data_IF_438796445720
#
_entry.id   IF_438796445720
#
_cell.length_a   1.000
_cell.length_b   1.000
_cell.length_c   1.000
_cell.angle_alpha   90.00
_cell.angle_beta   90.00
_cell.angle_gamma   90.00
#
_symmetry.space_group_name_H-M   'P 1'
#
loop_
_entity.id
_entity.type
_entity.pdbx_description
1 polymer ?
#
# COMPACT_ATOMS: atom_id res chain seq x y z
N UNK A 1 15.71 15.57 -16.34
CA UNK A 1 15.38 14.15 -16.27
C UNK A 1 13.70 13.93 -17.42
N UNK A 2 13.63 12.87 -17.89
CA UNK A 2 12.95 12.97 -18.91
C UNK A 2 11.56 12.21 -17.89
N UNK A 3 10.40 12.61 -17.55
CA UNK A 3 9.08 12.38 -16.68
C UNK A 3 7.81 12.89 -17.60
N UNK A 4 7.15 11.58 -17.99
CA UNK A 4 5.32 11.38 -18.46
C UNK A 4 4.53 12.33 -17.23
N UNK A 5 4.62 13.69 -17.03
CA UNK A 5 3.89 14.76 -16.32
C UNK A 5 4.19 15.84 -16.74
N UNK A 6 2.80 16.99 -16.98
CA UNK A 6 2.92 18.38 -16.16
C UNK A 6 3.56 18.74 -15.61
N UNK A 7 2.84 18.75 -14.33
CA UNK A 7 3.91 19.35 -13.40
C UNK A 7 3.94 17.79 -11.81
N UNK A 8 4.76 18.27 -10.92
CA UNK A 8 4.97 17.30 -9.61
C UNK A 8 3.58 17.60 -8.98
N UNK A 9 3.50 18.26 -8.90
CA UNK A 9 1.83 18.88 -8.16
C UNK A 9 0.86 18.31 -8.33
N UNK A 10 0.59 18.36 -9.85
CA UNK A 10 -0.36 17.88 -10.67
C UNK A 10 -0.51 16.20 -10.97
N UNK A 11 0.57 15.79 -10.93
CA UNK A 11 1.02 14.84 -11.40
C UNK A 11 0.14 13.42 -10.55
N UNK A 12 -0.55 13.33 -9.18
CA UNK A 12 -1.64 12.52 -8.66
C UNK A 12 -2.73 13.09 -9.38
N UNK A 13 -3.13 13.83 -9.21
CA UNK A 13 -4.51 14.55 -9.51
C UNK A 13 -5.05 13.85 -10.83
N UNK A 14 -4.49 14.47 -11.54
CA UNK A 14 -4.09 13.86 -13.38
C UNK A 14 -4.06 12.31 -13.61
N UNK A 15 -3.00 11.89 -12.67
CA UNK A 15 -3.08 9.79 -12.73
C UNK A 15 -4.36 9.70 -12.27
N UNK A 16 -5.37 10.02 -11.35
CA UNK A 16 -6.12 9.64 -10.89
C UNK A 16 -7.35 9.77 -11.41
N UNK A 17 -7.41 11.28 -12.31
CA UNK A 17 -8.33 11.91 -13.53
C UNK A 17 -8.35 10.54 -14.65
N UNK A 18 -6.83 10.09 -15.48
CA UNK A 18 -6.76 9.46 -16.43
C UNK A 18 -7.63 7.52 -15.19
N UNK A 19 -7.32 7.35 -14.51
CA UNK A 19 -7.80 6.29 -13.78
C UNK A 19 -9.18 6.21 -13.72
N UNK A 20 -9.86 6.95 -13.38
CA UNK A 20 -11.51 7.23 -13.50
C UNK A 20 -11.81 7.16 -15.02
N UNK A 21 -11.27 7.71 -15.98
CA UNK A 21 -11.77 7.48 -16.95
C UNK A 21 -11.66 6.01 -17.37
N UNK A 22 -10.21 5.99 -17.23
CA UNK A 22 -10.04 4.22 -18.00
C UNK A 22 -10.70 3.03 -17.06
N UNK A 23 -11.45 3.21 -15.88
CA UNK A 23 -12.25 2.21 -15.40
C UNK A 23 -13.23 2.83 -14.64
N UNK A 24 -14.31 3.77 -15.75
CA UNK A 24 -15.58 4.21 -14.90
C UNK A 24 -16.55 3.11 -14.86
N UNK A 25 -16.15 2.26 -15.59
CA UNK A 25 -17.70 1.15 -14.90
C UNK A 25 -17.14 0.30 -14.12
N UNK A 26 -16.28 0.80 -13.28
CA UNK A 26 -15.42 -0.40 -12.16
C UNK A 26 -15.21 0.81 -10.80
N UNK A 27 -15.05 1.77 -10.88
CA UNK A 27 -14.26 2.57 -9.83
C UNK A 27 -15.07 4.47 -9.74
N UNK A 28 -14.94 4.69 -8.37
CA UNK A 28 -15.23 6.14 -8.60
C UNK A 28 -14.43 6.84 -7.60
N UNK A 29 -13.67 7.74 -8.39
CA UNK A 29 -12.84 8.89 -7.69
C UNK A 29 -13.29 9.47 -7.10
N UNK A 30 -13.17 9.76 -5.74
CA UNK A 30 -13.85 11.03 -5.09
C UNK A 30 -12.37 12.13 -4.93
N UNK A 31 -12.96 13.52 -5.60
CA UNK A 31 -11.68 14.55 -4.99
C UNK A 31 -11.33 15.08 -3.65
N UNK A 32 -12.42 14.92 -3.15
CA UNK A 32 -12.27 16.10 -2.07
C UNK A 32 -13.68 15.25 -0.57
N UNK A 33 -13.37 14.64 0.41
CA UNK A 33 -11.70 14.13 0.64
C UNK A 33 -11.52 13.06 -0.49
N UNK A 34 -9.71 12.94 -0.42
CA UNK A 34 -9.49 12.39 -1.82
C UNK A 34 -9.61 10.59 -1.52
N UNK A 35 -10.64 9.87 -2.35
CA UNK A 35 -9.92 8.27 -2.44
C UNK A 35 -10.34 7.69 -3.57
N UNK A 36 -10.74 6.35 -3.96
CA UNK A 36 -10.98 5.48 -4.94
C UNK A 36 -11.61 4.35 -4.57
N UNK A 37 -12.81 4.41 -5.00
CA UNK A 37 -14.03 3.63 -4.66
C UNK A 37 -14.60 2.56 -5.45
N UNK A 38 -15.33 1.43 -5.31
CA UNK A 38 -16.34 0.59 -6.00
C UNK A 38 -16.94 1.65 -6.43
N UNK A 39 -17.27 1.21 -8.12
CA UNK A 39 -18.51 2.06 -8.19
C UNK A 39 -19.76 1.51 -8.52
N UNK A 40 -20.40 0.07 -7.75
CA UNK A 40 -21.14 -0.36 -7.00
C UNK A 40 -20.59 -0.94 -5.74
N UNK A 41 -21.24 -0.26 -4.85
CA UNK A 41 -21.21 -0.23 -3.10
C UNK A 41 -21.05 -2.18 -2.96
N UNK A 42 -20.51 -2.63 -1.74
CA UNK A 42 -20.75 -3.82 -1.62
C UNK A 42 -22.09 -3.88 -0.41
N UNK A 43 -22.11 -5.06 -0.52
CA UNK A 43 -23.60 -4.99 0.36
C UNK A 43 -23.54 -6.40 1.65
N UNK A 44 -23.55 -6.53 2.75
CA UNK A 44 -23.72 -7.61 3.96
C UNK A 44 -22.00 -8.14 3.77
N UNK A 45 -21.46 -7.42 4.11
CA UNK A 45 -19.78 -7.79 4.16
C UNK A 45 -19.33 -6.87 4.61
N UNK A 46 -17.83 -6.85 5.33
CA UNK A 46 -16.99 -6.30 6.56
C UNK A 46 -16.18 -5.48 5.18
N UNK A 47 -16.28 -4.21 4.76
CA UNK A 47 -15.57 -3.04 3.74
C UNK A 47 -14.60 -3.09 4.14
N UNK A 48 -13.19 -3.17 2.86
CA UNK A 48 -11.77 -3.29 3.07
C UNK A 48 -11.67 -2.09 2.69
N UNK A 49 -10.61 -1.63 3.82
CA UNK A 49 -9.81 0.26 3.18
C UNK A 49 -8.40 -0.15 3.17
N UNK A 50 -7.33 -0.08 1.93
CA UNK A 50 -6.32 0.51 2.47
C UNK A 50 -5.95 1.47 1.71
N UNK A 51 -4.26 1.76 1.96
CA UNK A 51 -3.82 3.58 1.67
C UNK A 51 -2.76 3.53 1.31
N UNK A 52 -2.03 4.75 1.07
CA UNK A 52 -0.56 4.97 1.69
C UNK A 52 -0.48 6.49 0.03
N UNK A 53 0.56 6.56 0.67
CA UNK A 53 1.48 7.09 -0.52
C UNK A 53 1.77 6.74 -1.66
N UNK A 54 1.24 7.42 -2.68
CA UNK A 54 1.08 7.54 -4.57
C UNK A 54 2.29 7.43 -4.87
N UNK A 55 2.50 6.41 -5.68
CA UNK A 55 4.28 6.02 -7.20
C UNK A 55 4.04 4.43 -6.49
N UNK A 56 3.43 3.72 -5.86
CA UNK A 56 3.30 2.40 -6.09
C UNK A 56 1.91 1.64 -6.81
N UNK A 57 1.63 2.24 -7.81
CA UNK A 57 0.80 1.66 -8.68
C UNK A 57 1.06 0.45 -9.10
N UNK A 58 0.03 -0.90 -9.17
CA UNK A 58 -1.18 -0.38 -9.06
C UNK A 58 -1.78 -0.39 -7.54
N UNK A 59 -1.01 -0.30 -6.67
CA UNK A 59 -1.26 -0.39 -5.21
C UNK A 59 -1.55 0.85 -4.67
N UNK A 60 -2.51 1.26 -4.36
CA UNK A 60 -3.65 0.20 -3.65
C UNK A 60 -5.21 0.30 -4.39
N UNK A 61 -4.95 1.72 -5.25
CA UNK A 61 -6.10 2.08 -6.50
C UNK A 61 -6.35 0.96 -7.40
N UNK A 62 -5.76 0.50 -8.00
CA UNK A 62 -5.99 -0.88 -8.87
C UNK A 62 -6.32 -2.00 -8.09
N UNK A 63 -6.55 -1.97 -7.05
CA UNK A 63 -6.99 -3.12 -6.19
C UNK A 63 -8.51 -3.17 -5.63
N UNK A 64 -8.77 -2.00 -6.04
CA UNK A 64 -10.44 -1.58 -5.41
C UNK A 64 -11.08 -2.02 -6.58
N UNK A 65 -12.09 -2.97 -6.04
CA UNK A 65 -12.88 -4.29 -6.94
C UNK A 65 -12.97 -5.41 -6.32
N UNK A 66 -14.37 -6.14 -6.39
CA UNK A 66 -15.13 -7.28 -6.33
C UNK A 66 -13.90 -8.56 -6.02
N UNK A 67 -13.52 -8.75 -4.28
CA UNK A 67 -13.07 -10.02 -3.87
C UNK A 67 -11.73 -9.21 -3.80
N UNK A 68 -11.67 -8.35 -3.85
CA UNK A 68 -10.40 -6.91 -3.08
C UNK A 68 -10.77 -5.93 -2.02
N UNK A 69 -10.50 -5.01 -2.21
CA UNK A 69 -10.51 -2.93 -1.90
C UNK A 69 -12.07 -3.39 -2.05
N UNK A 70 -12.77 -2.37 -1.22
CA UNK A 70 -13.93 -1.79 -1.30
C UNK A 70 -13.58 -0.09 -1.57
N UNK A 71 -12.67 0.51 -0.76
CA UNK A 71 -11.58 1.82 -1.05
C UNK A 71 -10.18 1.85 -0.87
N UNK A 72 -9.69 2.43 -1.52
CA UNK A 72 -8.13 2.98 -1.35
C UNK A 72 -8.02 4.80 -1.60
N UNK A 73 -7.55 5.09 -0.33
CA UNK A 73 -6.71 5.86 0.25
C UNK A 73 -5.33 6.91 -0.61
N UNK A 74 -5.05 6.97 -1.56
CA UNK A 74 -3.62 7.66 -2.51
C UNK A 74 -3.15 8.81 -1.53
N UNK A 75 -2.45 8.69 -0.62
CA UNK A 75 -1.58 10.17 -0.35
C UNK A 75 -1.09 10.47 -1.32
N UNK A 76 -0.54 11.94 -1.10
CA UNK A 76 0.38 12.13 -2.15
C UNK A 76 2.01 11.21 -2.32
N UNK A 77 2.77 11.43 -3.26
CA UNK A 77 3.96 11.22 -3.87
C UNK A 77 4.81 9.72 -2.66
N UNK A 78 4.65 9.30 -1.81
CA UNK A 78 5.40 8.81 -0.77
C UNK A 78 4.99 9.08 0.41
N UNK A 79 4.07 9.66 0.44
CA UNK A 79 3.38 10.50 1.96
C UNK A 79 1.78 9.24 2.05
N UNK A 80 1.63 9.34 3.49
CA UNK A 80 0.22 9.17 3.65
C UNK A 80 -0.57 10.00 3.31
N UNK A 81 -1.68 9.32 3.38
CA UNK A 81 -3.21 10.02 3.23
C UNK A 81 -3.41 10.25 4.69
N UNK A 82 -4.07 11.18 5.04
CA UNK A 82 -4.38 12.01 6.11
C UNK A 82 -5.72 11.09 6.48
N UNK A 83 -6.01 10.83 7.88
CA UNK A 83 -6.91 10.20 8.44
C UNK A 83 -8.71 10.79 7.85
N UNK A 84 -8.62 11.63 7.89
CA UNK A 84 -10.41 12.59 7.45
C UNK A 84 -10.45 11.78 5.88
N UNK A 85 -9.31 11.52 4.98
CA UNK A 85 -9.17 10.96 3.71
C UNK A 85 -10.34 9.42 4.49
N UNK A 86 -9.87 8.75 5.38
CA UNK A 86 -10.09 7.50 5.64
C UNK A 86 -11.20 6.93 6.13
N UNK A 87 -11.53 8.69 6.80
CA UNK A 87 -13.07 8.54 7.72
C UNK A 87 -14.35 8.53 6.44
N UNK A 88 -14.12 9.65 5.50
CA UNK A 88 -14.28 9.97 4.15
C UNK A 88 -14.70 8.42 3.09
N UNK A 89 -13.97 8.02 3.02
CA UNK A 89 -13.97 6.56 2.55
C UNK A 89 -14.56 5.37 3.07
N UNK A 90 -14.59 5.27 4.60
CA UNK A 90 -15.14 4.17 5.42
C UNK A 90 -16.58 4.61 5.10
N UNK A 91 -17.08 6.18 5.62
CA UNK A 91 -18.58 6.42 5.37
C UNK A 91 -19.19 6.04 4.21
N UNK A 92 -18.34 6.34 2.97
CA UNK A 92 -18.88 5.87 1.60
C UNK A 92 -18.86 4.54 1.28
N UNK A 93 -18.51 3.27 2.24
CA UNK A 93 -17.92 2.00 1.73
C UNK A 93 -18.73 1.36 2.73
N UNK A 94 -19.04 1.60 4.28
CA UNK A 94 -19.76 1.14 5.51
C UNK A 94 -20.97 0.58 4.70
N UNK A 95 -20.89 -0.65 4.83
CA UNK A 95 -22.11 -1.66 4.94
C UNK A 95 -23.13 -1.91 5.93
N UNK A 96 -22.31 -1.11 7.29
CA UNK A 96 -22.55 -1.60 8.67
C UNK A 96 -22.57 -3.60 9.25
N UNK A 97 -21.49 -4.04 8.05
CA UNK A 97 -20.90 -4.81 9.06
C UNK A 97 -19.10 -5.26 9.52
N UNK A 98 -18.65 -3.68 9.88
CA UNK A 98 -17.74 -3.19 10.03
C UNK A 98 -16.34 -2.87 8.75
N UNK A 99 -15.86 -1.88 9.38
CA UNK A 99 -14.74 -1.33 8.80
C UNK A 99 -13.04 -2.39 8.75
N UNK A 100 -12.62 -3.00 8.21
CA UNK A 100 -11.10 -3.52 8.02
C UNK A 100 -10.33 -2.30 7.72
N UNK A 101 -9.30 -1.89 8.22
CA UNK A 101 -8.38 -1.26 8.08
C UNK A 101 -7.01 -2.35 7.26
N UNK A 102 -6.68 -1.93 5.97
CA UNK A 102 -5.09 -2.96 5.87
C UNK A 102 -4.31 -2.06 5.66
N UNK A 103 -3.14 -1.78 6.32
CA UNK A 103 -2.03 -1.12 6.99
C UNK A 103 -0.53 -0.92 6.56
N UNK A 104 0.27 -0.65 5.75
CA UNK A 104 1.76 -1.16 5.57
C UNK A 104 2.20 -0.68 6.62
N UNK A 105 3.21 -1.50 7.32
CA UNK A 105 4.32 -0.90 8.26
C UNK A 105 5.15 0.49 8.03
N UNK A 106 4.55 1.74 7.66
CA UNK A 106 5.33 2.86 8.26
C UNK A 106 4.55 3.61 8.66
N UNK A 107 5.81 4.26 9.51
CA UNK A 107 5.17 5.32 11.02
C UNK A 107 4.11 6.03 10.65
N UNK A 108 4.24 7.02 9.13
CA UNK A 108 2.98 7.64 9.08
C UNK A 108 1.50 6.63 8.59
N UNK A 109 1.60 6.21 7.80
CA UNK A 109 0.43 5.18 7.64
C UNK A 109 -0.03 4.70 8.87
N UNK A 110 0.83 3.69 9.59
CA UNK A 110 0.36 3.72 11.35
C UNK A 110 -0.26 4.87 11.63
N UNK A 111 0.41 5.62 11.88
CA UNK A 111 -0.23 7.06 13.06
C UNK A 111 -1.61 7.80 12.43
N UNK A 112 -1.86 7.44 10.90
CA UNK A 112 -2.50 8.44 10.43
C UNK A 112 -4.14 6.78 10.61
N UNK A 113 -3.86 5.97 10.44
CA UNK A 113 -5.03 5.10 10.29
C UNK A 113 -5.27 4.81 11.72
N UNK A 114 -4.38 4.91 12.25
CA UNK A 114 -4.80 4.04 13.76
C UNK A 114 -5.32 5.69 14.25
N UNK A 115 -5.29 7.04 13.60
CA UNK A 115 -6.23 7.83 14.25
C UNK A 115 -7.67 7.96 13.68
N UNK A 116 -7.70 7.62 12.30
CA UNK A 116 -8.90 7.39 11.75
C UNK A 116 -10.01 6.03 12.04
N UNK A 117 -9.42 5.01 12.52
CA UNK A 117 -9.94 3.98 13.48
C UNK A 117 -10.65 4.72 14.40
N UNK A 118 -9.58 5.52 15.30
CA UNK A 118 -10.05 5.96 17.19
C UNK A 118 -11.40 6.88 16.61
N UNK A 119 -11.29 7.64 15.85
CA UNK A 119 -12.43 8.40 14.95
C UNK A 119 -13.68 8.06 14.60
N UNK A 120 -13.37 6.93 13.96
CA UNK A 120 -14.91 6.18 13.41
C UNK A 120 -15.79 6.17 14.50
N UNK A 121 -17.09 6.03 13.71
CA UNK A 121 -18.45 5.75 14.71
C UNK A 121 -18.38 4.50 14.83
N UNK A 122 -18.08 3.90 13.53
CA UNK A 122 -18.50 2.28 13.16
C UNK A 122 -17.42 1.29 13.97
N UNK A 123 -17.77 0.04 14.17
CA UNK A 123 -16.85 -1.08 14.63
C UNK A 123 -15.79 -0.89 13.22
N UNK A 124 -14.87 -0.93 13.55
CA UNK A 124 -13.06 -1.32 13.32
C UNK A 124 -12.28 -2.12 13.57
N UNK A 125 -11.26 -2.72 12.91
CA UNK A 125 -10.11 -3.23 13.06
C UNK A 125 -9.15 -3.00 12.10
N UNK A 126 -7.85 -3.62 12.63
CA UNK A 126 -6.78 -3.01 11.52
C UNK A 126 -6.31 -4.19 11.32
N UNK A 127 -5.25 -4.74 10.23
CA UNK A 127 -4.42 -5.35 10.16
C UNK A 127 -2.71 -4.58 9.64
N UNK A 128 -1.84 -4.83 10.31
CA UNK A 128 -0.41 -3.52 9.99
C UNK A 128 0.37 -4.85 9.18
N UNK A 129 0.64 -4.65 8.09
CA UNK A 129 1.11 -5.47 7.20
C UNK A 129 2.72 -5.45 7.58
N UNK A 130 3.63 -6.62 7.49
CA UNK A 130 5.31 -6.18 8.24
C UNK A 130 5.71 -7.47 7.06
N UNK A 131 5.83 -7.40 6.21
CA UNK A 131 6.11 -8.64 5.67
C UNK A 131 7.85 -8.37 4.82
N UNK A 132 8.74 -7.17 4.74
CA UNK A 132 9.92 -7.05 4.81
C UNK A 132 10.81 -7.65 5.61
N UNK A 133 11.52 -8.23 5.13
CA UNK A 133 12.51 -9.38 5.59
C UNK A 133 13.92 -8.75 5.76
N UNK A 134 13.88 -7.57 5.06
CA UNK A 134 15.67 -7.01 4.27
C UNK A 134 16.17 -6.33 5.80
N UNK A 135 15.55 -6.47 7.24
CA UNK A 135 16.28 -5.65 8.03
C UNK A 135 16.50 -6.90 9.03
N UNK A 136 17.12 -7.39 9.32
CA UNK A 136 16.96 -8.61 10.61
C UNK A 136 16.57 -7.89 11.98
N UNK A 137 15.67 -8.96 12.61
CA UNK A 137 15.49 -8.64 13.83
C UNK A 137 16.10 -8.54 14.89
N UNK A 138 15.54 -7.52 15.74
CA UNK A 138 17.10 -7.08 16.89
C UNK A 138 17.50 -5.42 16.33
N UNK A 139 17.70 -5.22 15.64
CA UNK A 139 17.98 -3.88 15.42
C UNK A 139 17.26 -2.55 15.14
N UNK A 140 16.21 -2.74 16.02
CA UNK A 140 15.18 -1.96 16.99
C UNK A 140 14.46 -1.07 15.37
N UNK A 141 14.32 -1.98 14.76
CA UNK A 141 13.72 -1.13 13.44
C UNK A 141 12.91 -1.93 12.82
N UNK A 142 11.13 -1.81 13.12
CA UNK A 142 9.92 -2.47 12.73
C UNK A 142 10.05 -2.68 11.14
N UNK A 143 10.18 -4.35 10.82
CA UNK A 143 9.62 -4.48 9.37
C UNK A 143 8.70 -3.89 8.44
N UNK A 144 9.32 -3.56 7.47
CA UNK A 144 7.83 -2.81 6.62
C UNK A 144 7.55 -3.60 5.80
N UNK A 145 6.12 -2.94 5.34
CA UNK A 145 5.21 -3.32 4.30
C UNK A 145 5.33 -3.10 3.49
N UNK A 146 5.38 -3.90 2.39
CA UNK A 146 5.47 -3.85 1.13
C UNK A 146 5.35 -4.64 0.18
N UNK A 147 5.20 -5.48 -0.91
CA UNK A 147 4.38 -6.22 -2.13
C UNK A 147 3.68 -7.36 -1.32
N UNK A 148 4.10 -8.03 0.04
CA UNK A 148 3.01 -8.85 0.47
C UNK A 148 1.57 -8.32 0.91
N UNK A 149 1.73 -7.16 0.96
CA UNK A 149 0.49 -6.07 1.32
C UNK A 149 -0.79 -6.93 0.39
N UNK A 150 -0.62 -6.42 -0.88
CA UNK A 150 -1.18 -7.42 -2.01
C UNK A 150 -2.01 -8.61 -1.54
N UNK A 151 -1.21 -9.79 -1.03
CA UNK A 151 -1.62 -10.72 -1.00
C UNK A 151 -2.30 -10.86 0.33
N UNK A 152 -2.34 -10.23 1.63
CA UNK A 152 -3.18 -9.59 2.50
C UNK A 152 -4.56 -8.90 1.67
N UNK A 153 -4.72 -8.43 1.03
CA UNK A 153 -6.04 -7.26 0.20
C UNK A 153 -6.45 -8.64 -0.37
N UNK A 154 -6.17 -9.89 -1.28
CA UNK A 154 -6.43 -10.33 -1.84
C UNK A 154 -7.32 -11.51 -1.23
N UNK A 155 -6.47 -11.93 -0.17
CA UNK A 155 -6.92 -13.27 0.82
C UNK A 155 -7.97 -12.66 1.34
N UNK A 156 -7.90 -11.77 2.23
CA UNK A 156 -9.57 -10.81 3.18
C UNK A 156 -10.02 -10.34 2.24
N UNK A 157 -10.05 -9.90 0.96
CA UNK A 157 -11.01 -9.72 0.66
C UNK A 157 -11.74 -10.76 -0.55
N UNK A 158 -11.07 -12.04 -0.72
CA UNK A 158 -12.14 -12.79 -0.57
C UNK A 158 -12.94 -13.50 0.30
N UNK A 159 -12.53 -13.64 1.55
CA UNK A 159 -12.81 -13.80 2.83
C UNK A 159 -14.39 -12.65 3.21
N UNK A 160 -13.87 -12.15 3.10
CA UNK A 160 -14.64 -10.63 3.32
C UNK A 160 -15.91 -10.84 2.13
N UNK A 161 -15.91 -11.23 0.65
CA UNK A 161 -17.17 -11.41 -0.22
C UNK A 161 -18.09 -12.91 0.18
N UNK A 162 -17.31 -14.00 1.24
CA UNK A 162 -17.76 -14.70 1.65
C UNK A 162 -19.21 -14.27 2.72
N UNK A 163 -19.05 -13.33 3.03
CA UNK A 163 -19.98 -12.89 4.34
C UNK A 163 -18.84 -13.18 6.07
N UNK A 164 -18.31 -13.27 5.94
CA UNK A 164 -17.19 -13.46 6.83
C UNK A 164 -17.02 -12.02 7.84
N UNK A 165 -16.99 -12.80 9.07
CA UNK A 165 -17.26 -11.11 10.28
C UNK A 165 -16.02 -10.63 10.28
N UNK A 166 -16.13 -9.47 10.97
CA UNK A 166 -14.56 -8.42 11.18
C UNK A 166 -13.56 -9.05 11.47
N UNK A 167 -13.98 -9.53 12.80
CA UNK A 167 -12.48 -10.12 13.98
C UNK A 167 -12.39 -11.25 12.71
N UNK A 168 -13.55 -12.66 12.18
CA UNK A 168 -12.54 -13.39 11.50
C UNK A 168 -11.80 -12.80 10.44
N UNK A 169 -11.91 -11.89 9.63
CA UNK A 169 -11.31 -11.10 8.54
C UNK A 169 -9.69 -10.60 8.79
N UNK A 170 -9.73 -9.99 10.13
CA UNK A 170 -8.47 -9.52 10.99
C UNK A 170 -7.93 -10.56 11.07
N UNK A 171 -8.35 -11.37 11.49
CA UNK A 171 -7.73 -12.67 12.36
C UNK A 171 -6.53 -13.03 11.11
N UNK A 172 -7.45 -13.66 10.15
CA UNK A 172 -7.06 -14.26 8.64
C UNK A 172 -5.90 -13.45 8.09
N UNK A 173 -6.06 -11.56 8.07
CA UNK A 173 -4.49 -11.03 8.00
C UNK A 173 -3.82 -11.06 8.30
N UNK A 174 -3.97 -11.00 10.02
CA UNK A 174 -2.26 -11.18 10.78
C UNK A 174 -2.25 -12.55 10.21
N UNK A 175 -2.82 -13.54 10.12
CA UNK A 175 -2.13 -15.29 9.78
C UNK A 175 -1.78 -15.11 8.58
N UNK A 176 -2.11 -14.55 7.16
CA UNK A 176 -1.17 -13.85 6.04
C UNK A 176 -0.41 -13.14 6.39
N UNK A 177 -0.35 -12.54 6.87
CA UNK A 177 0.72 -11.59 6.71
C UNK A 177 1.99 -12.38 7.63
N UNK A 178 1.91 -13.05 8.63
CA UNK A 178 2.74 -13.69 9.60
C UNK A 178 3.39 -15.12 8.70
N UNK A 179 2.61 -15.57 7.89
CA UNK A 179 3.34 -16.27 6.84
C UNK A 179 3.39 -16.03 5.39
N UNK A 180 3.91 -14.38 5.16
CA UNK A 180 4.35 -13.90 3.79
C UNK A 180 5.59 -13.11 4.18
N UNK A 181 6.79 -13.33 3.53
CA UNK A 181 7.99 -12.63 3.71
C UNK A 181 8.41 -12.30 1.98
N UNK A 182 8.71 -10.80 1.98
CA UNK A 182 9.46 -10.40 1.07
C UNK A 182 10.73 -9.38 1.23
N UNK A 183 11.75 -9.52 -0.07
CA UNK A 183 12.62 -8.98 0.09
C UNK A 183 13.00 -8.68 -1.42
N UNK A 184 13.26 -6.90 -1.46
CA UNK A 184 13.54 -6.37 -2.70
C UNK A 184 15.16 -6.14 -2.73
N UNK A 185 15.11 -5.70 -4.46
CA UNK A 185 16.55 -5.59 -4.57
C UNK A 185 16.54 -4.20 -5.59
N UNK A 186 17.19 -3.28 -5.46
CA UNK A 186 17.33 -2.21 -6.20
C UNK A 186 18.86 -2.30 -7.62
N UNK A 187 18.91 -1.97 -8.35
CA UNK A 187 19.61 -1.95 -9.47
C UNK A 187 20.27 -0.50 -9.41
N UNK A 188 19.19 0.28 -9.34
CA UNK A 188 19.16 1.91 -9.34
C UNK A 188 18.12 2.08 -8.38
N UNK A 189 18.47 3.89 -7.80
CA UNK A 189 17.20 4.44 -6.92
C UNK A 189 16.48 4.70 -8.14
N UNK A 190 15.18 5.12 -7.31
CA UNK A 190 14.11 5.81 -7.40
C UNK A 190 14.27 7.41 -7.62
N UNK A 191 13.74 8.06 -8.81
CA UNK A 191 12.93 9.65 -8.58
C UNK A 191 11.97 10.51 -8.09
N UNK A 192 12.20 10.66 -6.76
CA UNK A 192 10.71 11.77 -6.38
C UNK A 192 10.29 12.41 -7.27
N UNK A 193 9.13 13.03 -8.46
CA UNK A 193 9.16 14.25 -8.81
C UNK A 193 9.64 15.82 -8.47
N UNK A 194 8.85 15.68 -7.39
CA UNK A 194 9.57 17.08 -6.25
C UNK A 194 10.99 16.93 -5.80
N UNK A 195 11.51 15.97 -5.60
CA UNK A 195 12.81 16.17 -4.90
C UNK A 195 13.90 16.65 -6.73
N UNK A 196 13.63 15.89 -7.72
CA UNK A 196 14.11 15.81 -8.90
C UNK A 196 15.47 14.98 -9.32
N UNK A 197 15.98 14.41 -8.12
CA UNK A 197 17.23 13.90 -8.27
C UNK A 197 16.89 11.72 -7.50
N UNK A 198 17.52 11.45 -7.85
CA UNK A 198 17.62 9.89 -7.54
C UNK A 198 17.49 9.61 -5.94
N UNK A 199 16.65 9.16 -4.73
CA UNK A 199 16.98 9.03 -3.40
C UNK A 199 18.30 8.80 -2.74
N UNK A 200 19.14 8.03 -3.97
CA UNK A 200 20.46 7.44 -3.29
C UNK A 200 20.59 7.03 -4.79
N UNK A 201 22.45 7.25 -4.74
CA UNK A 201 23.18 6.71 -5.63
C UNK A 201 23.86 5.43 -5.48
N UNK A 202 23.76 4.80 -6.63
CA UNK A 202 24.91 3.72 -6.84
C UNK A 202 25.68 3.84 -8.01
N UNK A 203 26.61 2.91 -7.54
CA UNK A 203 27.75 3.19 -8.68
C UNK A 203 27.04 1.88 -9.73
N UNK A 204 27.51 1.82 -11.68
CA UNK A 204 26.87 0.89 -12.54
C UNK A 204 27.27 -0.37 -12.24
N UNK A 205 28.51 -0.79 -11.00
CA UNK A 205 28.65 -2.28 -10.78
C UNK A 205 28.41 -2.59 -9.22
N UNK A 206 27.41 -1.94 -8.94
CA UNK A 206 26.60 -2.04 -7.43
C UNK A 206 25.19 -2.00 -7.69
N UNK A 207 24.93 -2.96 -6.75
CA UNK A 207 23.06 -3.06 -6.15
C UNK A 207 22.85 -2.70 -4.72
N UNK A 208 21.42 -2.66 -4.44
CA UNK A 208 20.86 -2.26 -3.18
C UNK A 208 19.99 -3.31 -2.81
N UNK A 209 20.71 -4.53 -1.88
CA UNK A 209 20.22 -5.21 -1.50
C UNK A 209 18.79 -4.94 -0.46
N UNK A 210 17.49 -4.88 -0.15
CA UNK A 210 16.60 -5.16 1.33
C UNK A 210 16.09 -3.73 0.33
N UNK A 211 16.22 -2.60 -0.45
CA UNK A 211 15.76 -1.81 -0.34
C UNK A 211 14.19 -1.60 -0.21
N UNK A 212 13.73 -0.23 0.23
CA UNK A 212 12.48 0.15 0.63
C UNK A 212 11.84 0.70 -0.74
N UNK A 213 10.17 0.49 -0.62
CA UNK A 213 9.78 0.70 -1.64
C UNK A 213 9.43 2.28 -1.84
N UNK A 214 9.85 2.99 -0.71
CA UNK A 214 10.12 4.84 -1.20
C UNK A 214 11.79 4.94 -1.54
N UNK A 215 12.40 4.01 -1.90
CA UNK A 215 13.76 4.36 -2.09
C UNK A 215 14.59 4.45 -0.66
N UNK A 216 14.33 3.68 0.36
CA UNK A 216 14.99 4.06 1.61
C UNK A 216 16.05 2.75 1.31
N UNK A 217 17.41 2.75 1.86
CA UNK A 217 18.83 2.74 1.87
C UNK A 217 18.21 1.05 2.65
N UNK A 218 18.96 -0.55 2.09
CA UNK A 218 18.19 -1.45 2.58
C UNK A 218 19.18 -2.08 3.39
N UNK A 219 19.59 -3.21 3.28
CA UNK A 219 20.45 -4.07 4.18
C UNK A 219 21.49 -3.76 4.08
N UNK A 220 21.97 -3.43 2.66
CA UNK A 220 23.15 -3.76 2.29
C UNK A 220 23.77 -2.96 0.85
N UNK A 221 24.80 -2.35 0.51
CA UNK A 221 24.95 -1.84 -1.14
C UNK A 221 26.27 -3.23 -1.17
N UNK A 222 25.91 -4.05 -2.19
CA UNK A 222 26.75 -4.99 -2.92
C UNK A 222 27.46 -4.97 -4.31
N UNK A 223 28.20 -5.62 -4.83
CA UNK A 223 28.76 -6.01 -5.69
C UNK A 223 27.51 -5.98 -7.07
N UNK A 224 27.48 -5.62 -8.33
CA UNK A 224 26.58 -6.09 -9.29
C UNK A 224 26.49 -7.44 -9.32
N UNK A 225 26.08 -8.42 -9.75
CA UNK A 225 26.33 -9.80 -10.18
C UNK A 225 25.32 -10.75 -11.02
N UNK A 226 25.95 -11.74 -11.11
CA UNK A 226 24.66 -12.31 -12.33
C UNK A 226 23.49 -12.24 -11.52
N UNK A 227 22.01 -12.17 -12.19
CA UNK A 227 20.42 -12.63 -11.69
C UNK A 227 20.58 -13.80 -10.63
N UNK A 228 21.48 -14.52 -11.64
CA UNK A 228 21.26 -16.10 -10.21
C UNK A 228 21.55 -16.15 -9.33
N UNK A 229 23.01 -14.95 -9.07
CA UNK A 229 23.81 -15.15 -8.05
C UNK A 229 23.11 -14.15 -6.70
N UNK A 230 22.53 -13.25 -7.30
CA UNK A 230 21.47 -12.15 -6.34
C UNK A 230 20.38 -12.85 -5.88
N UNK A 231 20.03 -13.54 -6.71
CA UNK A 231 18.49 -14.79 -6.32
C UNK A 231 19.01 -15.68 -5.20
N UNK A 232 20.21 -16.21 -6.09
CA UNK A 232 20.67 -17.35 -4.74
C UNK A 232 21.32 -16.76 -3.20
N UNK A 233 21.32 -15.27 -3.09
CA UNK A 233 21.56 -14.29 -1.90
C UNK A 233 20.49 -13.75 -1.38
N UNK A 234 19.21 -13.70 -1.75
CA UNK A 234 17.36 -13.53 -1.21
C UNK A 234 17.57 -14.89 -0.84
N UNK A 235 17.60 -15.77 -1.06
CA UNK A 235 16.81 -17.02 -0.74
C UNK A 235 18.01 -17.97 0.49
N UNK A 236 18.64 -17.36 1.24
CA UNK A 236 19.48 -17.63 2.14
C UNK A 236 19.26 -16.58 3.57
#
# INVERSE_FOLDING_TARGET
>A
MKKLMNSPEALLTESLQGFARAHADLVTVCHQPRFVKRQQKSQQKVALISGGGAGHEPLHTGLVGKGMLDAACPGQIFTSPSPDQMLAAAEAVDTGEGVLFIVKNYAGDVMNFEMAAELWQGESASVVVADDIAIPEGKGIEPRGVAGTLIVEKIVGAAAEQGETLATCQALGMAVNANTASLGVALTSCTVPALGKPTFELAEDQIEMGVGIHGERGRETMAYRSAKQIVDDMMQ
#
